data_IF_136595388618
#
_entry.id   IF_136595388618
#
_cell.length_a   1.000
_cell.length_b   1.000
_cell.length_c   1.000
_cell.angle_alpha   90.00
_cell.angle_beta   90.00
_cell.angle_gamma   90.00
#
_symmetry.space_group_name_H-M   'P 1'
#
loop_
_entity.id
_entity.type
_entity.pdbx_description
1 polymer ?
#
# COMPACT_ATOMS: atom_id res chain seq x y z
N UNK A 1 10.72 7.72 10.58
CA UNK A 1 10.02 6.12 10.06
C UNK A 1 9.21 6.59 9.37
N UNK A 2 8.86 5.81 8.20
CA UNK A 2 7.32 5.79 7.31
C UNK A 2 6.85 4.84 7.53
N UNK A 3 5.25 5.49 8.21
CA UNK A 3 4.24 4.75 8.76
C UNK A 3 2.87 5.67 8.00
N UNK A 4 2.07 4.83 7.96
CA UNK A 4 0.46 5.01 7.79
C UNK A 4 -0.31 5.06 9.13
N UNK A 5 -1.11 5.66 8.90
CA UNK A 5 -2.60 6.05 9.83
C UNK A 5 -3.54 4.87 9.53
N UNK A 6 -3.98 4.20 10.40
CA UNK A 6 -5.40 3.81 10.38
C UNK A 6 -6.09 4.58 10.71
N UNK A 7 -7.88 4.72 10.31
CA UNK A 7 -8.84 5.26 10.02
C UNK A 7 -9.17 6.08 11.77
N UNK A 8 -8.59 5.56 13.07
CA UNK A 8 -8.68 5.97 14.45
C UNK A 8 -7.04 6.48 14.86
N UNK A 9 -6.23 7.08 14.14
CA UNK A 9 -5.00 7.52 13.94
C UNK A 9 -3.70 6.56 14.67
N UNK A 10 -4.01 5.18 14.87
CA UNK A 10 -3.28 4.36 15.47
C UNK A 10 -1.71 4.25 14.21
N UNK A 11 -0.52 4.62 14.40
CA UNK A 11 0.46 4.20 13.80
C UNK A 11 0.80 2.77 12.78
N UNK A 12 1.23 2.77 11.87
CA UNK A 12 1.22 1.36 11.15
C UNK A 12 2.78 1.59 10.28
N UNK A 13 3.77 0.90 10.78
CA UNK A 13 5.17 1.31 10.47
C UNK A 13 5.42 0.41 9.47
N UNK A 14 6.41 1.21 8.11
CA UNK A 14 6.73 0.42 7.15
C UNK A 14 6.95 -1.30 7.48
N UNK A 15 7.57 -1.95 8.62
CA UNK A 15 7.97 -3.41 8.13
C UNK A 15 6.37 -3.78 8.31
N UNK A 16 5.86 -3.44 9.40
CA UNK A 16 3.69 -3.93 9.66
C UNK A 16 3.60 -3.71 8.07
N UNK A 17 3.73 -3.08 7.51
CA UNK A 17 2.94 -2.34 5.82
C UNK A 17 3.66 -3.61 5.03
N UNK A 18 5.12 -3.42 4.90
CA UNK A 18 5.73 -4.43 3.76
C UNK A 18 5.15 -5.64 4.18
N UNK A 19 4.87 -6.30 5.15
CA UNK A 19 4.16 -7.97 5.39
C UNK A 19 2.73 -7.98 4.56
N UNK A 20 2.77 -6.79 4.36
CA UNK A 20 0.71 -7.05 3.61
C UNK A 20 0.59 -7.53 2.55
N UNK A 21 1.85 -7.10 1.84
CA UNK A 21 2.08 -7.59 0.32
C UNK A 21 3.14 -9.09 -0.21
N UNK A 22 3.09 -9.57 1.45
CA UNK A 22 3.75 -10.72 1.56
C UNK A 22 3.10 -12.31 0.72
N UNK A 23 1.72 -12.23 0.42
CA UNK A 23 0.75 -13.15 -0.23
C UNK A 23 1.08 -13.24 -1.66
N UNK A 24 1.52 -12.24 -2.62
CA UNK A 24 1.50 -12.30 -4.05
C UNK A 24 3.04 -12.53 -4.08
N UNK A 25 3.25 -14.12 -4.64
CA UNK A 25 4.23 -14.89 -5.06
C UNK A 25 4.54 -14.27 -6.74
N UNK A 26 5.79 -13.70 -6.82
CA UNK A 26 6.71 -13.58 -7.96
C UNK A 26 5.45 -12.41 -8.93
N UNK A 27 4.76 -11.89 -8.51
CA UNK A 27 3.74 -11.12 -9.41
C UNK A 27 3.45 -10.19 -9.32
N UNK A 28 4.38 -9.33 -8.20
CA UNK A 28 4.31 -8.07 -7.33
C UNK A 28 6.03 -7.51 -8.05
N UNK A 29 6.22 -6.70 -8.76
CA UNK A 29 7.42 -6.06 -9.04
C UNK A 29 7.58 -4.57 -8.53
N UNK A 30 6.50 -3.97 -7.77
CA UNK A 30 6.57 -2.48 -6.58
C UNK A 30 5.21 -2.49 -6.36
N UNK A 31 5.34 -1.96 -5.02
CA UNK A 31 4.27 -1.52 -4.33
C UNK A 31 4.27 -0.27 -3.67
N UNK A 32 3.50 0.61 -3.72
CA UNK A 32 3.37 2.02 -3.12
C UNK A 32 2.09 2.12 -2.37
N UNK A 33 2.15 2.34 -1.16
CA UNK A 33 1.32 2.40 -0.34
C UNK A 33 0.78 4.38 -0.05
N UNK A 34 0.39 4.86 -0.41
CA UNK A 34 -0.07 6.62 0.01
C UNK A 34 -1.13 6.62 0.75
N UNK A 35 -0.91 7.94 1.30
CA UNK A 35 -2.10 8.43 2.65
C UNK A 35 -1.99 9.50 1.99
N UNK A 36 -3.08 10.01 1.43
CA UNK A 36 -3.66 11.24 1.56
C UNK A 36 -4.36 11.81 2.76
N UNK A 37 -5.45 10.78 3.18
CA UNK A 37 -6.32 11.24 4.41
C UNK A 37 -6.10 10.35 5.29
N UNK A 38 -6.81 10.14 6.58
CA UNK A 38 -6.84 9.42 7.68
C UNK A 38 -7.59 8.34 7.44
N UNK A 39 -8.64 7.92 6.41
CA UNK A 39 -9.51 7.11 6.56
C UNK A 39 -9.90 6.32 5.08
N UNK A 40 -8.60 7.08 4.17
CA UNK A 40 -8.61 6.09 2.81
C UNK A 40 -6.59 5.81 2.37
N UNK A 41 -6.77 4.60 2.49
CA UNK A 41 -4.91 4.43 1.40
C UNK A 41 -5.10 4.03 0.45
N UNK A 42 -4.76 4.64 -1.02
CA UNK A 42 -4.11 4.54 -2.49
C UNK A 42 -2.90 2.95 -2.34
N UNK A 43 -3.39 2.16 -3.00
CA UNK A 43 -2.25 0.97 -3.03
C UNK A 43 -1.85 1.01 -4.67
N UNK A 44 -0.85 1.49 -5.22
CA UNK A 44 -0.18 1.06 -5.99
C UNK A 44 0.74 0.31 -6.83
N UNK A 45 0.57 -0.87 -7.79
CA UNK A 45 0.78 -1.83 -7.80
C UNK A 45 1.75 -1.93 -9.27
N UNK A 46 2.55 -1.94 -9.51
CA UNK A 46 3.55 -2.00 -10.68
C UNK A 46 3.62 -3.78 -10.65
N UNK A 47 2.76 -4.34 -11.43
CA UNK A 47 2.45 -5.92 -11.52
C UNK A 47 3.60 -6.85 -12.54
N UNK A 48 3.70 -7.84 -12.57
CA UNK A 48 3.71 -8.76 -14.28
C UNK A 48 2.79 -9.18 -14.10
N UNK A 49 1.82 -8.43 -15.81
CA UNK A 49 0.68 -9.13 -15.79
C UNK A 49 0.56 -10.45 -16.66
N UNK A 50 1.39 -11.36 -16.62
CA UNK A 50 1.64 -12.64 -17.18
C UNK A 50 1.86 -13.61 -15.66
N UNK A 51 1.78 -13.45 -14.57
CA UNK A 51 2.02 -13.87 -13.15
C UNK A 51 0.93 -13.26 -12.20
N UNK A 52 0.35 -12.18 -12.26
CA UNK A 52 -0.74 -11.53 -11.25
C UNK A 52 -2.29 -12.45 -11.55
N UNK A 53 -2.86 -12.44 -10.37
CA UNK A 53 -4.11 -13.05 -10.86
C UNK A 53 -4.87 -12.39 -9.85
N UNK A 54 -6.21 -11.63 -10.71
CA UNK A 54 -7.10 -10.61 -10.15
C UNK A 54 -7.29 -10.78 -8.31
N UNK A 55 -7.41 -12.12 -8.15
CA UNK A 55 -7.57 -12.34 -6.74
C UNK A 55 -6.69 -12.17 -6.00
N UNK A 56 -5.69 -11.61 -5.96
CA UNK A 56 -4.45 -10.77 -5.54
C UNK A 56 -5.18 -9.42 -4.98
N UNK A 57 -5.82 -9.06 -6.19
CA UNK A 57 -6.79 -7.52 -5.43
C UNK A 57 -7.23 -7.71 -4.24
N UNK A 58 -7.86 -8.58 -4.41
CA UNK A 58 -9.06 -9.01 -2.78
C UNK A 58 -8.66 -9.15 -1.68
N UNK A 59 -7.22 -10.57 -1.60
CA UNK A 59 -6.74 -10.98 -0.78
C UNK A 59 -5.92 -9.70 0.15
N UNK A 60 -5.44 -8.38 -1.16
CA UNK A 60 -4.50 -7.66 -0.41
C UNK A 60 -5.36 -6.75 0.16
N UNK A 61 -6.39 -6.16 -0.38
CA UNK A 61 -7.37 -6.04 0.03
C UNK A 61 -8.08 -6.26 1.93
N UNK A 62 -8.31 -7.33 1.90
CA UNK A 62 -8.56 -8.41 3.11
C UNK A 62 -7.66 -7.92 4.20
N UNK A 63 -5.87 -7.99 3.82
CA UNK A 63 -4.78 -7.98 4.62
C UNK A 63 -5.07 -6.36 5.29
N UNK A 64 -5.36 -5.12 4.04
CA UNK A 64 -5.28 -4.25 4.54
C UNK A 64 -6.30 -3.81 5.34
N UNK A 65 -7.86 -4.01 5.16
CA UNK A 65 -8.83 -4.16 6.05
C UNK A 65 -8.63 -4.69 7.26
N UNK A 66 -7.99 -5.65 7.81
CA UNK A 66 -7.69 -6.30 9.14
C UNK A 66 -6.66 -5.80 9.28
N UNK A 67 -5.88 -4.92 8.50
CA UNK A 67 -4.77 -4.16 9.52
C UNK A 67 -4.95 -3.14 9.67
N UNK A 68 -5.87 -2.65 8.84
CA UNK A 68 -6.40 -0.93 9.15
C UNK A 68 -7.89 -0.42 9.31
N UNK A 69 -8.65 -2.13 10.07
CA UNK A 69 -10.18 -1.66 10.21
C UNK A 69 -10.72 -1.30 8.58
N UNK A 70 -12.20 -2.10 9.28
CA UNK A 70 -13.29 -1.61 8.34
C UNK A 70 -13.40 0.00 7.90
N UNK A 71 -13.23 1.17 9.13
CA UNK A 71 -13.05 2.29 9.02
C UNK A 71 -12.53 2.77 7.70
N UNK A 72 -11.35 2.46 6.77
CA UNK A 72 -10.06 2.21 6.25
C UNK A 72 -10.26 1.94 4.79
N UNK A 73 -10.98 3.32 4.18
CA UNK A 73 -10.76 2.65 2.69
C UNK A 73 -9.91 2.38 1.86
N UNK A 74 -9.90 0.91 1.09
CA UNK A 74 -8.48 0.93 -0.06
C UNK A 74 -9.01 1.11 -1.32
N UNK A 75 -7.75 1.67 -1.98
CA UNK A 75 -8.09 1.66 -3.34
C UNK A 75 -7.05 1.10 -3.71
N UNK A 76 -6.93 0.30 -4.87
CA UNK A 76 -5.87 -0.38 -5.25
C UNK A 76 -6.14 0.02 -7.06
N UNK A 77 -4.98 0.41 -7.46
CA UNK A 77 -4.74 0.78 -8.43
C UNK A 77 -3.48 0.24 -9.63
N UNK A 78 -3.59 -0.63 -10.43
CA UNK A 78 -2.78 -1.09 -11.07
C UNK A 78 -1.75 -0.04 -12.17
N UNK A 79 -0.84 0.17 -11.92
CA UNK A 79 0.03 0.88 -13.00
C UNK A 79 1.21 0.50 -13.69
N UNK A 80 1.38 1.16 -14.36
CA UNK A 80 2.82 0.25 -15.95
C UNK A 80 4.12 0.97 -14.96
N UNK A 81 4.41 1.72 -14.01
CA UNK A 81 5.38 2.47 -13.53
C UNK A 81 5.40 3.30 -11.95
N UNK A 82 5.99 2.87 -10.81
CA UNK A 82 6.28 3.41 -9.78
C UNK A 82 7.73 4.27 -10.11
N UNK A 83 7.67 5.39 -10.14
CA UNK A 83 8.80 5.82 -10.29
C UNK A 83 9.65 6.17 -9.27
N UNK A 84 10.53 6.18 -8.93
CA UNK A 84 11.90 6.44 -7.76
C UNK A 84 11.56 7.86 -7.51
N UNK A 85 12.48 7.93 -6.36
CA UNK A 85 12.36 9.45 -6.15
C UNK A 85 13.97 10.04 -7.05
N UNK A 86 13.99 11.67 -7.19
CA UNK A 86 15.13 11.87 -7.31
C UNK A 86 16.61 11.54 -6.84
N UNK A 87 16.41 11.31 -6.00
CA UNK A 87 17.61 10.57 -5.33
C UNK A 87 17.82 9.34 -6.10
N UNK A 88 17.28 8.40 -6.15
CA UNK A 88 17.14 7.15 -6.60
C UNK A 88 16.58 6.15 -6.00
N UNK A 89 16.13 6.28 -4.47
CA UNK A 89 15.50 5.37 -3.65
C UNK A 89 13.84 5.42 -4.00
N UNK A 90 13.77 4.22 -3.67
CA UNK A 90 12.47 3.64 -3.93
C UNK A 90 11.76 4.09 -2.19
N UNK A 91 10.60 4.46 -2.60
CA UNK A 91 9.63 4.96 -1.30
C UNK A 91 7.99 3.91 -1.42
N UNK A 92 8.09 3.18 -1.04
CA UNK A 92 7.23 2.17 -0.49
C UNK A 92 5.77 2.91 0.11
N UNK A 93 6.14 4.08 1.06
CA UNK A 93 4.90 4.50 1.83
C UNK A 93 5.16 5.78 1.60
N UNK A 94 4.01 6.63 0.90
CA UNK A 94 3.92 7.80 1.20
C UNK A 94 2.89 8.52 2.19
N UNK A 95 2.80 9.21 3.21
CA UNK A 95 2.68 9.42 3.74
C UNK A 95 2.34 10.97 4.05
N UNK A 96 0.68 11.44 3.77
CA UNK A 96 0.92 12.66 3.24
C UNK A 96 -0.32 13.73 4.18
N UNK A 97 -0.30 12.85 5.01
CA UNK A 97 -1.67 13.39 5.98
C UNK A 97 -0.79 14.57 7.21
N UNK A 98 -1.08 15.56 6.95
CA UNK A 98 -0.65 16.96 7.90
C UNK A 98 -1.44 16.49 9.17
N UNK A 99 0.02 16.61 10.61
CA UNK A 99 -0.85 15.99 11.72
C UNK A 99 -1.30 18.15 12.01
N UNK A 100 -2.83 18.07 12.52
CA UNK A 100 -3.35 19.18 12.72
C UNK A 100 -2.99 19.34 13.99
#
# INVERSE_FOLDING_TARGET
MDFLYTADGAKINAGNVSNLFKNMPNALIRAQAIQEKMDEIIIKLEVDKKLYNPEYDELLRDEFIHKFGTSTKIIIEHVDEIPREISGKFRMIKNNVDRQ
#
